data_IF_169733663752
#
_entry.id   IF_169733663752
#
_cell.length_a   1.000
_cell.length_b   1.000
_cell.length_c   1.000
_cell.angle_alpha   90.00
_cell.angle_beta   90.00
_cell.angle_gamma   90.00
#
_symmetry.space_group_name_H-M   'P 1'
#
loop_
_entity.id
_entity.type
_entity.pdbx_description
1 polymer ?
#
# COMPACT_ATOMS: atom_id res chain seq x y z
N UNK A 1 4.89 58.96 45.30
CA UNK A 1 3.73 58.23 44.20
C UNK A 1 3.86 58.03 42.84
N UNK A 2 4.53 58.36 42.01
CA UNK A 2 4.67 58.31 40.82
C UNK A 2 5.89 57.43 40.43
N UNK A 3 7.04 56.57 41.09
CA UNK A 3 7.65 55.85 40.79
C UNK A 3 7.39 54.25 41.41
N UNK A 4 6.69 54.18 42.27
CA UNK A 4 5.68 52.98 42.88
C UNK A 4 4.90 52.23 41.51
N UNK A 5 3.84 53.52 41.04
CA UNK A 5 2.90 53.41 39.78
C UNK A 5 3.75 52.72 38.49
N UNK A 6 4.77 52.78 38.28
CA UNK A 6 5.48 52.82 37.29
C UNK A 6 6.26 50.95 37.45
N UNK A 7 6.67 51.02 38.59
CA UNK A 7 7.13 49.34 39.48
C UNK A 7 5.63 48.35 38.71
N UNK A 8 4.80 48.57 39.29
CA UNK A 8 3.35 48.19 39.37
C UNK A 8 3.41 47.62 37.54
N UNK A 9 3.14 49.18 37.04
CA UNK A 9 2.80 48.66 35.34
C UNK A 9 3.94 47.94 34.71
N UNK A 10 5.30 47.51 34.80
CA UNK A 10 6.14 47.16 34.21
C UNK A 10 6.50 45.55 34.76
N UNK A 11 5.50 45.23 36.54
CA UNK A 11 5.70 44.23 36.78
C UNK A 11 3.66 43.72 35.98
N UNK A 12 2.97 44.33 35.89
CA UNK A 12 2.19 43.88 35.14
C UNK A 12 1.92 43.29 33.77
N UNK A 13 3.12 44.21 33.09
CA UNK A 13 3.30 44.21 31.63
C UNK A 13 4.14 42.76 31.53
N UNK A 14 5.15 42.78 32.24
CA UNK A 14 5.95 41.11 32.31
C UNK A 14 5.27 39.98 32.66
N UNK A 15 4.05 40.35 33.62
CA UNK A 15 3.06 38.64 34.31
C UNK A 15 2.54 38.55 32.77
N UNK A 16 2.00 40.04 31.61
CA UNK A 16 1.04 39.52 30.74
C UNK A 16 1.83 38.79 29.89
N UNK A 17 3.33 39.34 29.16
CA UNK A 17 3.92 38.49 28.34
C UNK A 17 4.21 36.92 28.88
N UNK A 18 4.49 36.91 29.81
CA UNK A 18 4.61 35.46 30.37
C UNK A 18 3.16 34.53 30.47
N UNK A 19 1.68 35.33 30.48
CA UNK A 19 0.55 35.14 30.30
C UNK A 19 0.32 34.91 28.76
N UNK A 20 0.54 35.43 27.80
CA UNK A 20 0.53 35.38 26.53
C UNK A 20 1.32 34.35 25.90
N UNK A 21 2.58 33.93 26.57
CA UNK A 21 3.18 33.00 25.82
C UNK A 21 3.05 31.40 26.97
N UNK A 22 2.23 31.18 27.45
CA UNK A 22 1.38 30.30 28.07
C UNK A 22 0.79 29.72 27.43
N UNK A 23 -0.51 30.43 26.60
CA UNK A 23 -0.90 30.54 25.88
C UNK A 23 -0.26 29.99 24.03
N UNK A 24 0.75 28.95 24.23
CA UNK A 24 0.68 28.17 23.14
C UNK A 24 -0.14 27.26 23.08
N UNK A 25 -1.04 27.98 22.24
CA UNK A 25 -2.10 26.67 21.48
C UNK A 25 -1.48 25.52 21.06
N UNK A 26 -1.74 24.57 21.79
CA UNK A 26 -1.84 22.94 21.64
C UNK A 26 -1.81 22.67 20.45
N UNK A 27 -1.09 22.19 19.66
CA UNK A 27 -0.86 22.03 18.33
C UNK A 27 -2.09 20.70 18.82
N UNK A 28 -3.59 20.36 17.89
CA UNK A 28 -4.11 19.32 18.33
C UNK A 28 -3.35 17.91 18.35
N UNK A 29 -3.09 17.45 19.40
CA UNK A 29 -2.85 16.26 19.57
C UNK A 29 -3.40 15.41 17.63
N UNK A 30 -2.54 15.14 17.52
CA UNK A 30 -2.68 13.99 16.54
C UNK A 30 -3.35 13.03 16.76
N UNK A 31 -3.98 12.35 16.51
CA UNK A 31 -4.81 11.28 16.63
C UNK A 31 -3.51 9.84 16.15
N UNK A 32 -4.04 8.61 16.74
CA UNK A 32 -3.47 7.55 16.17
C UNK A 32 -3.04 7.27 14.65
N UNK A 33 -4.70 7.46 14.14
CA UNK A 33 -4.35 6.75 12.51
C UNK A 33 -3.66 8.18 11.95
N UNK A 34 -4.09 9.57 12.15
CA UNK A 34 -3.01 10.42 11.97
C UNK A 34 -1.35 10.22 11.97
N UNK A 35 -0.63 9.71 13.18
CA UNK A 35 0.11 9.20 13.29
C UNK A 35 0.82 8.32 12.70
N UNK A 36 0.07 6.81 12.12
CA UNK A 36 0.40 6.15 11.63
C UNK A 36 0.64 6.51 9.92
N UNK A 37 -0.31 7.32 9.44
CA UNK A 37 -0.56 8.01 8.50
C UNK A 37 0.97 8.67 8.32
N UNK A 38 0.86 9.43 8.88
CA UNK A 38 2.87 9.76 8.84
C UNK A 38 4.03 9.23 9.10
N UNK A 39 3.75 8.35 9.33
CA UNK A 39 4.45 7.06 9.23
C UNK A 39 4.57 6.46 7.81
N UNK A 40 3.57 6.02 7.32
CA UNK A 40 3.10 5.42 6.16
C UNK A 40 3.67 6.71 4.89
N UNK A 41 3.35 7.67 5.12
CA UNK A 41 3.36 9.00 3.99
C UNK A 41 5.04 9.27 4.54
N UNK A 42 5.73 8.75 5.01
CA UNK A 42 7.47 9.13 5.36
C UNK A 42 7.84 7.76 4.10
N UNK A 43 7.40 6.46 4.58
CA UNK A 43 8.46 5.49 3.90
C UNK A 43 7.88 5.45 1.98
N UNK A 44 6.66 5.90 2.12
CA UNK A 44 6.05 6.04 0.43
C UNK A 44 7.11 7.57 -0.14
N UNK A 45 7.51 8.64 0.71
CA UNK A 45 7.94 9.64 0.35
C UNK A 45 9.48 9.58 0.11
N UNK A 46 9.98 8.44 0.70
CA UNK A 46 11.60 8.42 0.49
C UNK A 46 12.02 7.19 0.03
N UNK A 47 11.43 5.85 -0.17
CA UNK A 47 11.17 4.42 -0.60
C UNK A 47 10.66 4.22 -1.52
N UNK A 48 10.97 3.25 -2.56
CA UNK A 48 10.43 2.61 -3.44
C UNK A 48 9.12 1.71 -3.07
N UNK A 49 8.29 2.51 -2.59
CA UNK A 49 7.13 0.90 -1.85
C UNK A 49 5.97 0.75 -3.37
N UNK A 50 5.95 -0.75 -3.05
CA UNK A 50 4.99 -1.47 -3.88
C UNK A 50 3.26 -1.13 -3.19
N UNK A 51 3.53 -1.56 -1.92
CA UNK A 51 2.24 -1.39 -1.17
C UNK A 51 2.97 -1.30 0.43
N UNK A 52 1.58 -0.61 1.14
CA UNK A 52 1.53 -0.69 2.51
C UNK A 52 0.13 -0.68 3.20
N UNK A 53 0.40 -1.72 4.26
CA UNK A 53 -1.07 -2.05 4.72
C UNK A 53 -1.09 -1.94 6.87
N UNK A 54 -1.97 -1.38 7.40
CA UNK A 54 -1.68 -1.50 8.64
C UNK A 54 -3.28 -2.50 8.97
N UNK A 55 -2.26 -3.71 10.20
CA UNK A 55 -3.22 -4.48 10.61
C UNK A 55 -3.41 -4.24 11.80
N UNK A 56 -4.25 -3.72 12.32
CA UNK A 56 -4.39 -3.23 13.63
C UNK A 56 -4.98 -4.64 14.61
N UNK A 57 -5.17 -5.58 14.68
CA UNK A 57 -5.59 -7.05 15.44
C UNK A 57 -4.27 -7.22 15.29
N UNK A 58 -3.23 -7.19 14.57
CA UNK A 58 -1.69 -7.77 14.65
C UNK A 58 -0.84 -6.98 15.07
N UNK A 59 -1.25 -5.53 15.30
CA UNK A 59 -0.34 -4.34 15.56
C UNK A 59 1.17 -4.44 14.71
N UNK A 60 0.85 -4.76 13.52
CA UNK A 60 1.54 -5.00 12.31
C UNK A 60 1.45 -3.63 11.29
N UNK A 61 2.26 -2.82 10.59
CA UNK A 61 2.50 -2.09 9.40
C UNK A 61 3.54 -2.42 8.17
N UNK A 62 2.97 -3.05 7.46
CA UNK A 62 3.43 -3.88 6.46
C UNK A 62 4.12 -3.06 5.29
N UNK A 63 4.92 -3.18 4.32
CA UNK A 63 5.52 -2.76 3.68
C UNK A 63 6.17 -3.81 2.68
N UNK A 64 5.50 -3.50 1.36
CA UNK A 64 6.08 -4.28 0.26
C UNK A 64 7.32 -3.46 -0.50
N UNK A 65 8.06 -4.15 -0.23
CA UNK A 65 9.75 -2.87 -0.84
C UNK A 65 10.10 -3.13 -1.80
N UNK A 66 11.06 -2.68 -2.40
CA UNK A 66 11.86 -3.32 -3.70
C UNK A 66 13.45 -3.82 -3.00
N UNK A 67 13.38 -4.64 -3.98
CA UNK A 67 14.33 -5.69 -3.50
C UNK A 67 15.72 -5.17 -3.92
N UNK A 68 16.22 -3.53 -4.39
CA UNK A 68 17.59 -2.91 -3.89
C UNK A 68 17.78 -2.37 -2.61
N UNK A 69 16.12 -1.82 -2.14
CA UNK A 69 16.27 -1.15 -0.61
C UNK A 69 17.07 -2.23 0.89
N UNK A 70 18.05 -1.19 1.51
CA UNK A 70 18.40 -2.63 2.53
C UNK A 70 17.58 -2.51 3.47
N UNK A 71 17.00 -4.15 3.81
CA UNK A 71 16.23 -4.19 4.68
C UNK A 71 16.54 -3.68 6.17
N UNK A 72 17.68 -4.05 6.72
CA UNK A 72 18.08 -3.27 7.96
C UNK A 72 18.09 -1.83 7.98
N UNK A 73 18.31 -1.39 7.50
CA UNK A 73 18.66 0.18 7.32
C UNK A 73 16.68 0.74 6.80
N UNK A 74 15.98 -0.05 6.29
CA UNK A 74 14.61 0.44 6.19
C UNK A 74 14.22 0.21 7.54
N UNK A 75 14.16 -0.90 7.94
CA UNK A 75 13.50 -1.38 9.47
C UNK A 75 14.06 -0.46 10.55
N UNK A 76 15.11 -0.22 10.58
CA UNK A 76 15.64 0.69 12.03
C UNK A 76 15.16 2.03 11.36
N UNK A 77 15.29 2.72 10.40
CA UNK A 77 14.43 3.68 10.20
C UNK A 77 12.96 3.91 10.53
N UNK A 78 12.02 2.68 10.00
CA UNK A 78 10.33 2.62 10.27
C UNK A 78 10.10 2.72 11.67
N UNK A 79 10.96 1.85 12.66
CA UNK A 79 10.72 1.78 13.91
C UNK A 79 11.09 3.04 14.62
N UNK A 80 12.19 4.07 14.15
CA UNK A 80 12.53 4.89 14.46
C UNK A 80 11.46 5.91 14.25
N UNK A 81 10.50 6.06 13.26
CA UNK A 81 9.44 6.60 12.77
C UNK A 81 8.09 6.54 14.05
N UNK A 82 8.09 5.35 13.98
CA UNK A 82 7.08 4.63 15.22
C UNK A 82 7.25 5.40 16.77
N UNK A 83 8.63 5.38 17.23
CA UNK A 83 9.50 6.07 18.49
C UNK A 83 8.55 7.85 18.56
N UNK A 84 8.98 7.98 17.52
CA UNK A 84 9.41 9.67 16.66
C UNK A 84 7.90 10.27 17.40
N UNK A 85 6.61 8.99 16.66
CA UNK A 85 5.19 9.00 16.79
C UNK A 85 4.70 8.37 17.83
N UNK A 86 5.52 8.09 19.21
CA UNK A 86 4.73 7.58 20.47
C UNK A 86 3.60 6.01 20.10
N UNK A 87 4.31 5.54 18.97
CA UNK A 87 3.78 4.00 18.77
C UNK A 87 4.63 2.40 18.74
N UNK A 88 5.63 2.59 19.10
CA UNK A 88 5.99 1.12 19.49
C UNK A 88 6.10 0.11 20.01
N UNK A 89 5.59 0.90 21.29
CA UNK A 89 4.54 -0.04 22.37
C UNK A 89 3.75 -1.00 21.22
N UNK A 90 2.66 -0.46 20.58
CA UNK A 90 1.45 -1.03 19.65
C UNK A 90 1.93 -1.31 18.70
N UNK A 91 2.83 -1.24 17.99
CA UNK A 91 3.43 -1.53 16.42
C UNK A 91 4.58 -2.08 16.17
N UNK A 92 4.67 -2.68 15.17
CA UNK A 92 5.80 -2.94 14.61
C UNK A 92 5.83 -3.20 13.27
N UNK A 93 7.12 -3.46 12.85
CA UNK A 93 7.59 -3.13 11.19
C UNK A 93 7.56 -4.70 10.62
N UNK A 94 7.11 -4.84 9.57
CA UNK A 94 7.02 -6.32 8.63
C UNK A 94 7.15 -6.06 7.12
N UNK A 95 7.67 -6.57 6.84
CA UNK A 95 8.37 -6.30 5.20
C UNK A 95 8.41 -7.22 4.40
N UNK A 96 7.99 -7.20 3.16
CA UNK A 96 8.49 -8.28 1.71
C UNK A 96 9.08 -7.68 0.94
N UNK A 97 10.25 -7.92 0.59
CA UNK A 97 10.65 -7.52 -1.03
C UNK A 97 10.53 -8.14 -2.09
N UNK A 98 9.83 -7.31 -3.00
CA UNK A 98 10.05 -7.71 -4.24
C UNK A 98 10.72 -7.02 -5.50
N UNK A 99 11.02 -7.68 -6.37
CA UNK A 99 11.15 -6.92 -7.38
C UNK A 99 10.01 -6.28 -8.86
N UNK A 100 10.82 -5.05 -8.84
CA UNK A 100 9.51 -4.68 -10.36
C UNK A 100 9.42 -5.63 -11.33
N UNK A 101 10.02 -6.41 -12.12
CA UNK A 101 9.76 -7.18 -12.95
C UNK A 101 9.01 -8.62 -12.37
N UNK A 102 8.99 -8.55 -11.24
CA UNK A 102 8.63 -9.93 -10.76
C UNK A 102 6.91 -9.36 -10.31
N UNK A 103 6.70 -8.42 -9.84
CA UNK A 103 5.20 -7.54 -9.70
C UNK A 103 4.58 -7.19 -10.99
N UNK A 104 5.33 -6.32 -12.01
CA UNK A 104 4.46 -6.71 -13.41
C UNK A 104 4.12 -7.46 -13.66
N UNK A 105 5.22 -9.01 -13.35
CA UNK A 105 5.22 -10.20 -13.79
C UNK A 105 3.36 -10.93 -13.10
N UNK A 106 3.40 -11.11 -12.21
CA UNK A 106 2.37 -11.27 -11.11
C UNK A 106 0.62 -10.41 -11.41
N UNK A 107 0.76 -9.33 -11.63
CA UNK A 107 0.12 -8.42 -12.45
C UNK A 107 -0.51 -8.83 -13.42
N UNK A 108 0.42 -9.23 -14.31
CA UNK A 108 0.11 -9.64 -16.15
C UNK A 108 -0.71 -10.86 -15.65
N UNK A 109 -0.43 -12.15 -14.78
CA UNK A 109 -1.01 -12.89 -14.54
C UNK A 109 -2.52 -12.91 -13.82
N UNK A 110 -2.61 -11.83 -13.38
CA UNK A 110 -3.76 -11.96 -12.32
C UNK A 110 -4.85 -11.16 -13.57
N UNK A 111 -4.27 -9.92 -14.33
CA UNK A 111 -4.88 -9.70 -15.05
C UNK A 111 -5.38 -10.31 -15.94
N UNK A 112 -4.44 -11.67 -16.65
CA UNK A 112 -4.66 -12.44 -18.08
C UNK A 112 -5.98 -13.58 -17.40
N UNK A 113 -5.54 -13.82 -16.38
CA UNK A 113 -6.69 -14.71 -15.63
C UNK A 113 -7.96 -14.40 -15.54
N UNK A 114 -8.31 -13.08 -15.04
CA UNK A 114 -9.23 -12.41 -15.13
C UNK A 114 -10.38 -11.99 -16.29
N UNK A 115 -9.43 -11.83 -17.13
CA UNK A 115 -9.53 -11.55 -18.69
C UNK A 115 -10.43 -13.25 -19.18
N UNK A 116 -9.65 -14.06 -18.84
CA UNK A 116 -10.15 -15.42 -19.34
C UNK A 116 -11.34 -15.98 -18.65
N UNK A 117 -11.53 -15.91 -17.10
CA UNK A 117 -12.72 -15.90 -15.97
C UNK A 117 -13.68 -15.23 -16.83
N UNK A 118 -13.31 -13.49 -16.77
CA UNK A 118 -14.75 -12.88 -17.31
C UNK A 118 -15.17 -13.25 -18.57
N UNK A 119 -14.35 -13.85 -19.91
CA UNK A 119 -14.78 -14.32 -21.08
C UNK A 119 -15.61 -15.57 -21.13
N UNK A 120 -15.23 -16.64 -20.28
CA UNK A 120 -15.99 -17.93 -20.36
C UNK A 120 -17.27 -17.37 -19.53
N UNK A 121 -17.01 -16.50 -18.81
CA UNK A 121 -18.57 -15.96 -17.91
C UNK A 121 -19.57 -15.57 -18.61
N UNK A 122 -18.82 -14.27 -19.50
CA UNK A 122 -19.79 -13.49 -20.39
C UNK A 122 -20.43 -14.49 -21.16
N UNK A 123 -19.92 -15.76 -21.98
CA UNK A 123 -20.58 -16.13 -23.16
C UNK A 123 -21.24 -17.41 -22.28
N UNK A 124 -21.33 -17.74 -21.01
CA UNK A 124 -21.91 -18.69 -20.46
C UNK A 124 -21.61 -19.91 -20.80
N UNK A 125 -20.28 -19.99 -20.84
CA UNK A 125 -19.68 -21.54 -21.21
C UNK A 125 -19.51 -22.66 -19.99
N UNK A 126 -20.66 -22.90 -19.76
CA UNK A 126 -20.39 -23.77 -18.73
C UNK A 126 -19.76 -25.48 -19.12
N UNK A 127 -19.21 -25.85 -17.44
CA UNK A 127 -18.45 -27.07 -17.78
C UNK A 127 -17.04 -26.95 -18.05
N UNK A 128 -16.56 -25.24 -18.34
CA UNK A 128 -15.02 -25.13 -18.59
C UNK A 128 -14.47 -24.69 -17.68
N UNK A 129 -13.60 -25.22 -17.11
CA UNK A 129 -12.17 -24.86 -16.42
C UNK A 129 -10.84 -24.53 -16.75
N UNK A 130 -9.99 -23.89 -16.53
CA UNK A 130 -8.58 -23.31 -17.08
C UNK A 130 -7.64 -23.23 -15.88
N UNK A 131 -6.42 -23.24 -16.34
CA UNK A 131 -5.16 -23.68 -15.77
C UNK A 131 -4.40 -22.41 -16.45
N UNK A 132 -3.69 -21.56 -15.60
CA UNK A 132 -2.64 -20.55 -16.48
C UNK A 132 -1.11 -21.09 -15.69
N UNK A 133 -0.48 -22.22 -16.75
CA UNK A 133 0.83 -21.90 -16.29
C UNK A 133 1.99 -20.93 -16.97
N UNK A 134 3.14 -20.94 -16.18
CA UNK A 134 4.01 -19.86 -16.47
C UNK A 134 5.53 -20.82 -17.12
N UNK A 135 5.81 -20.79 -18.20
CA UNK A 135 7.15 -20.44 -18.80
C UNK A 135 7.95 -19.46 -18.91
N UNK A 136 8.87 -19.40 -17.61
CA UNK A 136 9.08 -17.73 -17.71
C UNK A 136 8.20 -16.56 -17.57
N UNK A 137 7.98 -15.70 -18.98
CA UNK A 137 7.01 -14.49 -18.99
C UNK A 137 5.93 -15.26 -20.34
N UNK A 138 5.87 -16.29 -20.52
CA UNK A 138 4.80 -16.79 -21.21
C UNK A 138 3.79 -17.24 -20.79
N UNK A 139 2.40 -17.26 -21.00
CA UNK A 139 1.57 -17.47 -20.43
C UNK A 139 1.43 -19.08 -20.96
N UNK A 140 0.92 -20.39 -20.50
CA UNK A 140 0.30 -21.42 -21.19
C UNK A 140 -0.93 -21.57 -20.46
N UNK A 141 -1.95 -21.75 -21.24
CA UNK A 141 -3.67 -22.03 -20.75
C UNK A 141 -3.52 -23.36 -21.29
N UNK A 142 -3.82 -23.99 -19.83
CA UNK A 142 -4.60 -25.57 -20.62
C UNK A 142 -6.30 -25.49 -20.03
N UNK A 143 -7.40 -25.48 -20.85
CA UNK A 143 -8.52 -25.98 -20.86
C UNK A 143 -8.99 -27.31 -20.75
N UNK A 144 -9.93 -27.31 -19.48
CA UNK A 144 -10.50 -28.89 -19.61
C UNK A 144 -12.52 -27.96 -19.95
N UNK A 145 -12.41 -28.75 -20.79
CA UNK A 145 -13.77 -28.82 -21.10
C UNK A 145 -14.47 -29.98 -21.35
N UNK A 146 -15.82 -30.06 -20.58
CA UNK A 146 -16.74 -30.76 -20.48
C UNK A 146 -17.17 -31.34 -21.46
N UNK A 147 -17.80 -32.92 -22.10
CA UNK A 147 -18.36 -33.09 -23.11
C UNK A 147 -20.17 -32.76 -23.64
N UNK A 148 -20.42 -32.30 -22.61
CA UNK A 148 -21.93 -31.38 -22.48
C UNK A 148 -21.50 -30.17 -22.70
N UNK A 149 -20.66 -29.31 -22.59
CA UNK A 149 -20.35 -27.89 -22.81
C UNK A 149 -20.66 -27.49 -24.14
N UNK A 150 -20.92 -26.26 -24.15
CA UNK A 150 -21.68 -25.42 -25.70
C UNK A 150 -20.60 -24.79 -26.10
N UNK A 151 -19.36 -25.27 -25.95
CA UNK A 151 -18.01 -24.43 -26.87
C UNK A 151 -16.65 -26.16 -27.13
N UNK A 152 -16.54 -25.73 -28.17
CA UNK A 152 -15.32 -26.85 -28.20
C UNK A 152 -14.01 -26.53 -27.52
N UNK A 153 -13.25 -27.42 -27.08
CA UNK A 153 -11.79 -26.76 -26.58
C UNK A 153 -10.95 -26.24 -27.76
N UNK A 154 -11.24 -26.44 -28.87
CA UNK A 154 -10.20 -26.14 -29.96
C UNK A 154 -10.68 -24.67 -30.10
N UNK A 155 -12.10 -24.35 -30.05
CA UNK A 155 -12.57 -23.35 -30.63
C UNK A 155 -12.25 -22.30 -29.42
N UNK A 156 -13.01 -22.43 -27.75
CA UNK A 156 -12.03 -21.95 -26.84
C UNK A 156 -10.59 -21.46 -27.34
N UNK A 157 -9.61 -21.99 -27.17
CA UNK A 157 -8.23 -22.08 -27.32
C UNK A 157 -8.19 -20.85 -28.63
N UNK A 158 -8.98 -21.24 -29.16
CA UNK A 158 -8.58 -20.08 -30.44
C UNK A 158 -9.43 -18.64 -30.38
N UNK A 159 -10.30 -18.31 -29.64
CA UNK A 159 -11.11 -17.46 -29.26
C UNK A 159 -10.28 -16.84 -28.24
N UNK A 160 -9.83 -17.48 -27.14
CA UNK A 160 -9.02 -16.74 -26.33
C UNK A 160 -7.28 -16.67 -26.80
N UNK A 161 -6.79 -17.26 -27.91
CA UNK A 161 -5.84 -16.70 -28.77
C UNK A 161 -6.00 -15.47 -29.22
N UNK A 162 -7.55 -15.22 -29.85
CA UNK A 162 -7.84 -14.15 -30.21
C UNK A 162 -7.74 -12.55 -29.13
N UNK A 163 -8.20 -12.85 -28.30
CA UNK A 163 -8.22 -12.06 -27.23
C UNK A 163 -6.61 -11.26 -26.66
N UNK A 164 -5.69 -12.48 -26.55
CA UNK A 164 -4.55 -11.48 -26.21
C UNK A 164 -3.48 -11.00 -27.43
N UNK A 165 -4.25 -11.40 -28.95
CA UNK A 165 -3.44 -11.17 -29.75
C UNK A 165 -4.11 -9.43 -30.49
N UNK A 166 -4.98 -9.24 -29.81
CA UNK A 166 -6.11 -7.89 -30.43
C UNK A 166 -5.25 -6.59 -29.32
N UNK A 167 -4.98 -7.15 -27.90
CA UNK A 167 -4.77 -5.79 -27.06
C UNK A 167 -2.85 -5.71 -27.32
N UNK A 168 -2.57 -5.86 -28.06
CA UNK A 168 -0.59 -5.77 -28.26
C UNK A 168 -0.75 -4.59 -29.69
N UNK A 169 -1.96 -4.00 -29.99
CA UNK A 169 -2.15 -3.09 -30.96
C UNK A 169 -2.55 -1.46 -30.82
N UNK A 170 -2.71 -0.89 -29.55
CA UNK A 170 -3.51 -0.50 -28.88
C UNK A 170 -2.21 0.44 -28.03
#
# INVERSE_FOLDING_TARGET
>A
MKKGILFLVIVSFIVLLFSTNLVKEAEPELSEDERLSKVIDYAWDNYDIFASSVECENSEVFFDIDDQIDQHEFIATMENKLEEYDLPDRYFISIKRSNAEELELQQTKEKMESHVFNYIQENDYKGVEFEINYEGKKPLFTFYVADDANISKEDLEKEIHGLFQFKATE
#
